data_IF_874115112223
#
_entry.id   IF_874115112223
#
_cell.length_a   1.000
_cell.length_b   1.000
_cell.length_c   1.000
_cell.angle_alpha   90.00
_cell.angle_beta   90.00
_cell.angle_gamma   90.00
#
_symmetry.space_group_name_H-M   'P 1'
#
loop_
_entity.id
_entity.type
_entity.pdbx_description
1 polymer ?
#
# COMPACT_ATOMS: atom_id res chain seq x y z
N UNK A 1 -19.10 -26.89 6.25
CA UNK A 1 -17.98 -26.70 5.61
C UNK A 1 -18.05 -26.28 4.15
N UNK A 2 -17.33 -25.01 3.87
CA UNK A 2 -17.43 -23.96 2.55
C UNK A 2 -16.86 -24.88 1.43
N UNK A 3 -17.45 -25.01 0.48
CA UNK A 3 -17.61 -25.74 -0.48
C UNK A 3 -16.74 -25.01 -1.44
N UNK A 4 -15.97 -24.04 -1.18
CA UNK A 4 -15.07 -23.26 -2.04
C UNK A 4 -13.74 -23.21 -1.84
N UNK A 5 -13.74 -24.19 -0.66
CA UNK A 5 -12.17 -23.93 -0.08
C UNK A 5 -11.90 -25.90 0.10
N UNK A 6 -11.81 -26.69 -1.11
CA UNK A 6 -11.94 -28.10 -1.57
C UNK A 6 -10.41 -27.96 -1.77
N UNK A 7 -9.65 -29.08 -1.21
CA UNK A 7 -8.57 -29.37 -1.81
C UNK A 7 -8.27 -29.40 -3.63
N UNK A 8 -9.17 -30.09 -3.46
CA UNK A 8 -9.40 -30.62 -5.32
C UNK A 8 -9.25 -29.13 -6.47
N UNK A 9 -9.30 -27.66 -5.24
CA UNK A 9 -8.92 -26.54 -6.02
C UNK A 9 -7.32 -26.65 -6.91
N UNK A 10 -6.91 -27.37 -6.10
CA UNK A 10 -5.29 -27.48 -6.59
C UNK A 10 -4.60 -28.55 -7.30
N UNK A 11 -5.79 -29.48 -7.28
CA UNK A 11 -5.89 -30.66 -8.53
C UNK A 11 -6.13 -30.11 -9.83
N UNK A 12 -6.52 -29.42 -10.32
CA UNK A 12 -7.25 -28.25 -12.07
C UNK A 12 -5.96 -27.54 -12.11
N UNK A 13 -5.14 -26.90 -11.61
CA UNK A 13 -3.88 -26.51 -11.99
C UNK A 13 -3.29 -26.95 -13.34
N UNK A 14 -3.72 -26.85 -14.41
CA UNK A 14 -3.14 -27.52 -15.49
C UNK A 14 -1.65 -26.85 -15.59
N UNK A 15 -0.52 -27.62 -15.23
CA UNK A 15 0.48 -27.21 -15.37
C UNK A 15 1.49 -27.01 -16.78
N UNK A 16 1.58 -26.01 -17.22
CA UNK A 16 2.72 -25.63 -18.20
C UNK A 16 3.22 -27.12 -18.65
N UNK A 17 3.51 -27.90 -19.77
CA UNK A 17 3.79 -29.13 -19.26
C UNK A 17 5.18 -29.05 -20.25
N UNK A 18 5.76 -28.22 -20.36
CA UNK A 18 7.25 -27.87 -21.32
C UNK A 18 8.48 -27.16 -20.98
N UNK A 19 9.27 -28.54 -20.61
CA UNK A 19 10.73 -27.94 -20.22
C UNK A 19 11.34 -28.08 -18.96
N UNK A 20 11.95 -28.12 -18.42
CA UNK A 20 13.28 -27.93 -17.46
C UNK A 20 12.76 -26.23 -16.98
N UNK A 21 12.72 -26.62 -15.48
CA UNK A 21 12.21 -25.38 -14.30
C UNK A 21 13.58 -24.88 -14.50
N UNK A 22 13.59 -23.48 -15.35
CA UNK A 22 14.31 -22.38 -15.24
C UNK A 22 14.10 -21.64 -14.31
N UNK A 23 15.04 -21.37 -13.16
CA UNK A 23 15.16 -20.29 -12.27
C UNK A 23 14.22 -19.17 -12.36
N UNK A 24 14.23 -18.71 -13.70
CA UNK A 24 13.53 -17.46 -14.68
C UNK A 24 12.11 -17.89 -14.80
N UNK A 25 11.55 -18.61 -14.69
CA UNK A 25 9.80 -18.90 -14.31
C UNK A 25 9.20 -19.01 -13.16
N UNK A 26 9.93 -19.02 -12.18
CA UNK A 26 9.17 -18.91 -10.56
C UNK A 26 9.26 -17.57 -9.84
N UNK A 27 8.82 -17.10 -8.96
CA UNK A 27 8.73 -16.20 -8.10
C UNK A 27 9.66 -16.09 -7.13
N UNK A 28 10.59 -14.96 -7.18
CA UNK A 28 11.69 -14.98 -6.12
C UNK A 28 11.42 -13.72 -5.16
N UNK A 29 12.23 -13.66 -4.07
CA UNK A 29 11.87 -12.53 -2.99
C UNK A 29 12.97 -11.24 -3.93
N UNK A 30 13.99 -11.98 -4.46
CA UNK A 30 15.17 -10.82 -4.92
C UNK A 30 14.17 -10.30 -5.98
N UNK A 31 13.58 -10.55 -7.10
CA UNK A 31 12.87 -10.29 -8.34
C UNK A 31 11.68 -8.97 -7.93
N UNK A 32 11.10 -9.52 -6.69
CA UNK A 32 10.01 -8.82 -5.85
C UNK A 32 10.91 -7.42 -5.37
N UNK A 33 11.70 -7.58 -4.78
CA UNK A 33 12.95 -6.35 -4.30
C UNK A 33 12.71 -5.65 -5.81
N UNK A 34 13.38 -6.13 -6.56
CA UNK A 34 13.91 -5.01 -7.48
C UNK A 34 12.65 -4.62 -8.47
N UNK A 35 11.67 -5.48 -8.43
CA UNK A 35 10.42 -4.60 -9.50
C UNK A 35 10.00 -3.89 -8.19
N UNK A 36 10.17 -3.96 -6.76
CA UNK A 36 9.45 -2.88 -5.73
C UNK A 36 10.16 -1.64 -5.94
N UNK A 37 11.59 -1.61 -6.77
CA UNK A 37 12.43 -0.42 -6.60
C UNK A 37 12.55 -0.19 -7.52
N UNK A 38 11.54 -0.46 -9.10
CA UNK A 38 11.77 -0.15 -10.02
C UNK A 38 10.26 0.86 -9.72
N UNK A 39 9.49 -0.01 -9.23
CA UNK A 39 8.19 0.83 -9.08
C UNK A 39 8.09 2.18 -8.33
N UNK A 40 9.00 1.94 -7.39
CA UNK A 40 8.88 2.84 -6.25
C UNK A 40 9.87 4.29 -6.95
N UNK A 41 10.61 3.76 -7.94
CA UNK A 41 11.15 5.16 -8.67
C UNK A 41 10.21 5.60 -9.50
N UNK A 42 9.89 4.92 -10.56
CA UNK A 42 8.74 5.35 -11.22
C UNK A 42 7.68 6.64 -10.40
N UNK A 43 7.03 5.71 -9.25
CA UNK A 43 6.47 6.74 -8.30
C UNK A 43 7.14 7.96 -7.76
N UNK A 44 8.54 7.95 -7.63
CA UNK A 44 9.27 9.29 -6.86
C UNK A 44 9.35 10.05 -8.52
N UNK A 45 9.45 9.79 -9.26
CA UNK A 45 9.82 10.26 -10.38
C UNK A 45 8.13 10.71 -10.95
N UNK A 46 7.40 10.63 -11.08
CA UNK A 46 5.76 11.00 -11.13
C UNK A 46 5.72 11.64 -9.99
N UNK A 47 5.38 11.78 -8.67
CA UNK A 47 5.33 12.54 -7.16
C UNK A 47 6.13 13.65 -7.78
N UNK A 48 7.48 13.71 -8.26
CA UNK A 48 8.19 14.61 -8.15
C UNK A 48 7.82 15.92 -9.34
N UNK A 49 7.29 15.38 -10.62
CA UNK A 49 6.41 16.33 -11.66
C UNK A 49 4.98 16.43 -11.21
N UNK A 50 4.11 16.16 -10.32
CA UNK A 50 3.14 16.46 -9.98
C UNK A 50 3.13 17.61 -8.59
N UNK A 51 4.57 17.42 -8.40
CA UNK A 51 4.20 18.55 -7.07
C UNK A 51 4.29 19.92 -7.45
N UNK A 52 3.01 20.64 -8.35
CA UNK A 52 3.18 21.73 -8.71
C UNK A 52 1.98 22.30 -8.33
N UNK A 53 2.15 24.35 -8.54
CA UNK A 53 1.05 24.72 -7.99
C UNK A 53 -0.41 23.99 -8.72
N UNK A 54 -1.39 24.46 -8.54
CA UNK A 54 -3.34 23.83 -9.04
C UNK A 54 -2.59 22.59 -9.42
N UNK A 55 -2.34 21.26 -8.68
CA UNK A 55 -1.96 19.87 -9.06
C UNK A 55 -3.33 18.97 -8.94
N UNK A 56 -4.33 19.86 -8.97
CA UNK A 56 -5.60 19.00 -8.63
C UNK A 56 -6.25 18.53 -9.78
N UNK A 57 -5.53 18.24 -11.22
CA UNK A 57 -6.14 17.44 -12.12
C UNK A 57 -4.86 16.47 -12.17
N UNK A 58 -3.74 16.76 -11.42
CA UNK A 58 -3.11 15.35 -11.18
C UNK A 58 -3.75 14.49 -9.85
N UNK A 59 -4.01 14.97 -9.39
CA UNK A 59 -4.75 14.44 -8.16
C UNK A 59 -5.91 13.80 -8.45
N UNK A 60 -6.58 13.91 -9.35
CA UNK A 60 -8.02 12.96 -9.90
C UNK A 60 -7.27 12.01 -10.92
N UNK A 61 -6.73 12.30 -11.75
CA UNK A 61 -6.08 11.44 -12.73
C UNK A 61 -5.18 10.42 -12.01
N UNK A 62 -4.92 10.58 -10.71
CA UNK A 62 -3.64 9.63 -10.27
C UNK A 62 -4.45 8.91 -9.59
N UNK A 63 -5.38 9.26 -8.31
CA UNK A 63 -6.12 8.82 -7.49
C UNK A 63 -7.45 8.05 -8.18
N UNK A 64 -8.03 8.93 -9.57
CA UNK A 64 -8.97 7.73 -9.72
C UNK A 64 -8.34 6.87 -10.91
N UNK A 65 -7.45 7.30 -11.95
CA UNK A 65 -6.57 6.22 -12.41
C UNK A 65 -5.72 4.97 -11.90
N UNK A 66 -5.41 5.40 -10.42
CA UNK A 66 -4.44 4.87 -9.65
C UNK A 66 -5.52 3.46 -9.30
N UNK A 67 -7.00 4.26 -8.78
CA UNK A 67 -7.96 2.97 -8.53
C UNK A 67 -8.26 2.48 -9.67
N UNK A 68 -8.77 2.67 -10.69
CA UNK A 68 -9.10 1.40 -11.65
C UNK A 68 -7.78 0.43 -12.22
N UNK A 69 -6.81 1.32 -12.17
CA UNK A 69 -5.91 0.41 -12.49
C UNK A 69 -5.31 -0.94 -11.10
N UNK A 70 -5.74 -0.34 -10.22
CA UNK A 70 -5.49 -1.38 -8.82
C UNK A 70 -6.93 -2.37 -8.86
N UNK A 71 -7.95 -1.79 -9.57
CA UNK A 71 -8.98 -2.80 -9.28
C UNK A 71 -8.34 -3.80 -10.72
N UNK A 72 -8.18 -3.84 -11.95
CA UNK A 72 -7.59 -4.58 -12.83
C UNK A 72 -6.21 -5.22 -12.33
N UNK A 73 -5.78 -4.82 -11.66
CA UNK A 73 -4.45 -5.44 -11.10
C UNK A 73 -4.89 -7.00 -10.16
N UNK A 74 -5.83 -6.39 -9.60
CA UNK A 74 -6.43 -7.44 -7.97
C UNK A 74 -7.09 -8.54 -9.38
N UNK A 75 -7.87 -8.37 -10.29
CA UNK A 75 -8.85 -9.02 -11.00
C UNK A 75 -7.93 -9.88 -11.74
N UNK A 76 -7.14 -9.34 -12.86
CA UNK A 76 -5.60 -10.11 -13.86
C UNK A 76 -4.39 -10.03 -13.06
N UNK A 77 -4.27 -10.55 -12.39
CA UNK A 77 -3.13 -10.59 -11.24
C UNK A 77 -1.78 -10.92 -12.60
N UNK A 78 -2.15 -11.57 -13.55
CA UNK A 78 -0.96 -11.98 -15.18
C UNK A 78 -0.57 -10.49 -15.17
N UNK A 79 -1.60 -9.84 -15.34
CA UNK A 79 -1.21 -8.44 -16.12
C UNK A 79 -0.36 -7.29 -14.92
N UNK A 80 0.03 -7.81 -13.88
CA UNK A 80 0.91 -7.31 -13.17
C UNK A 80 2.09 -6.72 -13.86
N UNK A 81 2.93 -6.81 -14.15
CA UNK A 81 4.08 -6.57 -15.26
C UNK A 81 3.72 -5.23 -16.00
N UNK A 82 2.23 -4.98 -16.71
CA UNK A 82 1.94 -4.00 -16.85
C UNK A 82 1.74 -2.73 -16.47
N UNK A 83 0.61 -3.55 -15.46
CA UNK A 83 -0.53 -2.98 -14.46
C UNK A 83 0.39 -1.96 -13.52
N UNK A 84 1.20 -2.51 -12.61
CA UNK A 84 2.30 -2.26 -11.50
C UNK A 84 3.03 -1.01 -12.03
N UNK A 85 3.79 -0.85 -12.96
CA UNK A 85 4.91 0.22 -13.69
C UNK A 85 3.36 1.35 -13.80
N UNK A 86 2.53 0.99 -14.16
CA UNK A 86 1.54 2.04 -14.11
C UNK A 86 1.01 2.76 -13.21
N UNK A 87 0.47 1.61 -12.20
CA UNK A 87 -0.01 2.19 -11.10
C UNK A 87 0.88 3.13 -10.18
N UNK A 88 2.03 2.53 -10.17
CA UNK A 88 2.86 3.16 -9.70
C UNK A 88 3.02 4.89 -10.17
N UNK A 89 3.13 5.24 -11.33
CA UNK A 89 3.18 6.71 -11.94
C UNK A 89 1.82 7.24 -11.78
N UNK A 90 0.63 6.19 -11.61
CA UNK A 90 -0.46 7.51 -11.37
C UNK A 90 -0.73 7.51 -9.58
N UNK A 91 -0.33 6.67 -8.71
CA UNK A 91 -0.45 6.70 -7.60
C UNK A 91 1.21 7.78 -7.33
N UNK A 92 2.08 8.12 -8.14
CA UNK A 92 2.99 9.47 -8.07
C UNK A 92 2.32 10.74 -8.12
N UNK A 93 1.20 10.56 -9.28
CA UNK A 93 0.94 12.13 -9.53
C UNK A 93 -0.06 12.15 -8.55
N UNK A 94 -0.80 11.29 -7.82
CA UNK A 94 -1.93 11.44 -6.79
C UNK A 94 -1.07 12.01 -5.70
N UNK A 95 0.21 11.24 -5.26
CA UNK A 95 0.89 11.88 -4.03
C UNK A 95 1.93 12.87 -4.12
N UNK A 96 2.38 13.48 -5.29
CA UNK A 96 3.12 14.95 -5.74
C UNK A 96 2.28 16.00 -5.04
N UNK A 97 0.57 15.44 -6.16
CA UNK A 97 -0.63 16.70 -5.60
C UNK A 97 -0.77 16.98 -4.01
N UNK A 98 -1.16 15.46 -3.93
CA UNK A 98 -1.17 15.65 -2.32
C UNK A 98 0.05 16.40 -1.49
N UNK A 99 1.18 15.62 -1.53
CA UNK A 99 2.01 16.31 -0.86
C UNK A 99 2.65 17.86 -1.42
N UNK A 100 2.40 18.54 -2.39
CA UNK A 100 2.22 19.96 -2.19
C UNK A 100 1.36 20.84 -2.23
N UNK A 101 0.19 19.94 -1.15
CA UNK A 101 -0.95 20.65 -0.44
C UNK A 101 -0.99 20.69 0.61
N UNK A 102 -0.02 19.76 1.14
CA UNK A 102 0.29 19.80 2.96
C UNK A 102 1.59 20.36 2.90
N UNK A 103 2.53 20.56 1.68
CA UNK A 103 3.75 21.44 2.30
C UNK A 103 3.47 22.78 1.63
N UNK A 104 2.58 23.35 1.42
CA UNK A 104 1.86 25.02 1.46
C UNK A 104 1.37 25.67 2.74
N UNK A 105 0.81 24.00 3.52
CA UNK A 105 0.33 24.55 5.01
C UNK A 105 1.26 24.85 6.00
N UNK A 106 2.22 23.08 5.83
CA UNK A 106 3.52 22.86 7.19
C UNK A 106 4.84 22.41 5.99
N UNK A 107 5.49 23.39 6.82
CA UNK A 107 6.68 23.56 5.97
C UNK A 107 7.79 22.24 6.59
N UNK A 108 8.26 21.53 5.68
CA UNK A 108 9.55 20.60 5.88
C UNK A 108 8.25 19.26 6.41
N UNK A 109 7.27 19.04 6.11
CA UNK A 109 6.06 18.15 6.67
C UNK A 109 6.19 16.78 5.44
N UNK A 110 6.54 17.25 4.22
CA UNK A 110 6.69 16.09 3.29
C UNK A 110 7.76 15.30 3.43
N UNK A 111 8.89 15.87 3.94
CA UNK A 111 10.29 15.07 3.47
C UNK A 111 10.14 14.60 5.12
N UNK A 112 9.78 14.87 6.43
CA UNK A 112 9.42 14.06 7.31
C UNK A 112 8.47 13.20 7.71
N UNK A 113 7.55 13.01 6.63
CA UNK A 113 6.79 11.83 6.04
C UNK A 113 7.77 10.80 5.19
N UNK A 114 8.53 10.87 4.50
CA UNK A 114 8.92 10.38 3.61
C UNK A 114 10.45 9.66 4.34
N UNK A 115 10.41 10.16 5.20
CA UNK A 115 11.68 9.75 6.42
C UNK A 115 11.14 8.97 7.19
N UNK A 116 9.96 9.26 7.97
CA UNK A 116 9.02 8.48 9.38
C UNK A 116 9.12 6.77 8.15
N UNK A 117 7.83 7.38 6.67
CA UNK A 117 7.81 6.06 5.87
C UNK A 117 9.09 4.97 5.74
N UNK A 118 10.43 5.53 5.19
CA UNK A 118 11.23 4.57 5.14
C UNK A 118 11.98 4.04 6.15
N UNK A 119 12.08 4.58 7.19
CA UNK A 119 12.13 4.44 8.43
C UNK A 119 11.35 3.38 9.00
N UNK A 120 10.15 2.90 9.00
CA UNK A 120 9.22 2.08 9.47
C UNK A 120 9.65 1.04 8.69
N UNK A 121 9.47 1.26 7.37
CA UNK A 121 10.17 0.24 6.23
C UNK A 121 11.26 -0.92 6.51
N UNK A 122 11.97 0.35 6.72
CA UNK A 122 13.62 -0.42 6.87
C UNK A 122 13.78 -1.40 7.88
N UNK A 123 12.85 -0.40 9.59
CA UNK A 123 12.77 -1.09 10.89
C UNK A 123 12.00 -2.47 10.54
N UNK A 124 10.73 -2.27 10.11
CA UNK A 124 10.02 -3.93 9.78
C UNK A 124 10.40 -4.76 9.06
N UNK A 125 11.41 -4.47 7.94
CA UNK A 125 12.14 -5.28 7.46
C UNK A 125 13.02 -5.98 8.03
N UNK A 126 14.33 -5.41 8.83
CA UNK A 126 14.90 -5.93 9.62
C UNK A 126 14.15 -7.06 11.13
N UNK A 127 13.32 -6.21 11.67
CA UNK A 127 12.93 -7.19 12.25
C UNK A 127 11.94 -8.79 12.02
N UNK A 128 11.23 -8.44 10.91
CA UNK A 128 10.68 -9.64 9.65
C UNK A 128 12.16 -10.10 9.86
N UNK A 129 12.91 -9.88 9.09
CA UNK A 129 13.99 -10.83 8.36
C UNK A 129 14.98 -11.33 9.77
N UNK A 130 14.71 -10.81 10.86
CA UNK A 130 15.26 -11.55 12.27
C UNK A 130 14.67 -12.79 12.59
N UNK A 131 13.53 -12.55 12.23
CA UNK A 131 12.34 -14.09 12.69
C UNK A 131 12.04 -13.65 13.97
N UNK A 132 11.75 -12.55 14.28
CA UNK A 132 11.21 -12.49 15.41
C UNK A 132 9.90 -11.79 15.74
N UNK A 133 9.16 -11.78 14.59
CA UNK A 133 8.08 -11.89 14.41
C UNK A 133 7.79 -12.85 13.37
N UNK A 134 6.69 -14.01 13.79
CA UNK A 134 6.06 -15.14 13.39
C UNK A 134 4.40 -14.54 12.88
N UNK A 135 4.33 -14.69 11.78
CA UNK A 135 2.71 -14.40 10.83
C UNK A 135 2.03 -15.45 10.78
N UNK A 136 1.20 -16.09 12.17
CA UNK A 136 0.16 -16.70 12.16
C UNK A 136 -0.73 -16.34 11.95
N UNK A 137 -2.10 -17.16 11.71
CA UNK A 137 -3.30 -17.01 10.60
C UNK A 137 -4.27 -16.04 11.70
N UNK A 138 -4.17 -16.14 12.93
CA UNK A 138 -4.88 -15.47 13.80
C UNK A 138 -4.23 -14.09 13.60
N UNK A 139 -3.09 -13.56 13.68
CA UNK A 139 -2.19 -12.15 13.59
C UNK A 139 -2.61 -12.13 11.77
N UNK A 140 -2.57 -12.66 11.04
CA UNK A 140 -3.04 -12.10 9.25
C UNK A 140 -4.50 -11.63 9.38
N UNK A 141 -5.67 -12.63 10.10
CA UNK A 141 -6.97 -12.01 10.19
C UNK A 141 -7.17 -10.86 11.22
N UNK A 142 -6.49 -10.98 12.30
CA UNK A 142 -6.74 -9.62 13.40
C UNK A 142 -6.32 -8.32 12.51
N UNK A 143 -5.09 -8.51 11.57
CA UNK A 143 -4.66 -7.21 11.06
C UNK A 143 -6.19 -7.02 9.74
N UNK A 144 -6.33 -8.28 8.44
CA UNK A 144 -7.33 -8.19 8.18
C UNK A 144 -8.49 -7.00 8.26
N UNK A 145 -8.57 -7.64 9.48
CA UNK A 145 -9.98 -7.20 9.91
C UNK A 145 -10.00 -5.71 10.72
N UNK A 146 -9.23 -5.41 11.53
CA UNK A 146 -8.40 -4.20 11.35
C UNK A 146 -8.77 -3.41 10.49
N UNK A 147 -7.74 -3.37 9.14
CA UNK A 147 -7.73 -3.09 8.09
C UNK A 147 -9.30 -2.42 7.11
N UNK A 148 -10.12 -4.00 7.30
CA UNK A 148 -11.69 -3.71 6.69
C UNK A 148 -12.90 -2.60 7.64
N UNK A 149 -12.30 -2.53 8.95
CA UNK A 149 -12.74 -1.74 9.85
C UNK A 149 -12.38 -0.31 9.63
N UNK A 150 -10.75 0.29 9.46
CA UNK A 150 -10.55 1.08 8.90
C UNK A 150 -10.88 1.51 7.88
N UNK A 151 -11.36 0.82 6.69
CA UNK A 151 -11.73 1.07 5.31
C UNK A 151 -13.40 1.17 5.59
N UNK A 152 -13.87 0.36 6.16
CA UNK A 152 -15.16 1.19 6.33
C UNK A 152 -15.44 2.36 7.38
N UNK A 153 -14.31 2.94 8.21
CA UNK A 153 -14.90 4.21 8.84
C UNK A 153 -14.07 5.35 8.01
N UNK A 154 -13.65 5.26 6.65
CA UNK A 154 -13.22 5.62 5.59
C UNK A 154 -14.51 6.11 4.93
N UNK A 155 -15.04 4.57 4.46
CA UNK A 155 -16.10 4.66 3.31
C UNK A 155 -17.38 5.60 4.14
N UNK A 156 -17.48 5.55 5.51
CA UNK A 156 -18.86 6.43 6.04
C UNK A 156 -18.24 7.56 6.16
N UNK A 157 -17.20 8.12 6.45
CA UNK A 157 -17.09 9.58 6.31
C UNK A 157 -16.76 9.82 4.36
N UNK A 158 -16.38 9.48 4.08
CA UNK A 158 -17.20 9.76 2.46
C UNK A 158 -18.20 9.62 2.05
N UNK A 159 -19.13 8.52 2.35
CA UNK A 159 -20.63 8.80 2.11
C UNK A 159 -21.12 9.73 2.91
N UNK A 160 -20.56 10.36 4.22
CA UNK A 160 -21.32 11.20 5.11
C UNK A 160 -21.06 12.29 4.39
N UNK A 161 -19.90 12.55 3.99
CA UNK A 161 -19.37 13.99 3.44
C UNK A 161 -20.68 14.45 2.37
N UNK A 162 -21.46 13.95 1.38
CA UNK A 162 -22.48 14.05 0.71
C UNK A 162 -23.53 14.85 1.42
N UNK A 163 -24.13 13.97 2.91
CA UNK A 163 -24.80 14.25 3.55
C UNK A 163 -24.78 15.88 4.65
N UNK A 164 -23.23 16.41 4.00
CA UNK A 164 -22.78 17.64 5.32
C UNK A 164 -22.44 16.78 6.60
N UNK A 165 -22.27 15.89 6.32
CA UNK A 165 -21.59 15.02 7.98
C UNK A 165 -19.74 14.80 7.68
N UNK A 166 -19.10 16.01 8.40
CA UNK A 166 -18.02 15.63 8.41
C UNK A 166 -17.70 14.67 10.15
N UNK A 167 -16.72 13.28 9.40
CA UNK A 167 -15.86 12.82 10.82
C UNK A 167 -15.33 13.82 11.47
N UNK A 168 -15.47 14.26 12.84
CA UNK A 168 -14.28 15.01 13.48
C UNK A 168 -12.90 14.62 13.59
N UNK A 169 -12.68 13.13 13.76
CA UNK A 169 -11.67 12.43 13.73
C UNK A 169 -10.88 12.11 12.25
N UNK A 170 -11.45 12.38 10.83
CA UNK A 170 -10.68 12.04 10.31
C UNK A 170 -10.40 13.57 9.37
N UNK A 171 -10.81 14.40 9.78
CA UNK A 171 -10.36 15.99 9.72
C UNK A 171 -8.89 16.36 10.16
N UNK A 172 -8.10 16.35 9.34
CA UNK A 172 -6.41 16.74 9.00
C UNK A 172 -6.29 17.75 10.11
N UNK A 173 -7.43 18.66 9.62
CA UNK A 173 -7.04 20.23 10.96
C UNK A 173 -7.18 19.65 12.14
N UNK A 174 -7.97 18.87 12.32
CA UNK A 174 -8.14 18.20 13.96
C UNK A 174 -7.14 18.23 15.11
N UNK A 175 -6.29 18.74 15.57
CA UNK A 175 -5.37 19.03 16.58
C UNK A 175 -6.11 17.90 18.14
N UNK A 176 -7.46 17.47 18.37
CA UNK A 176 -7.49 16.74 19.07
C UNK A 176 -6.60 15.43 19.87
N UNK A 177 -6.31 15.20 20.98
CA UNK A 177 -5.70 14.02 21.26
C UNK A 177 -6.43 12.83 20.70
N UNK A 178 -7.89 12.65 20.56
CA UNK A 178 -8.37 11.49 20.09
C UNK A 178 -8.36 11.27 18.69
N UNK A 179 -8.39 12.89 17.87
CA UNK A 179 -8.12 12.73 16.62
C UNK A 179 -6.71 12.03 16.00
N UNK A 180 -5.15 12.21 17.07
CA UNK A 180 -4.05 12.13 17.04
C UNK A 180 -4.04 10.60 16.99
N UNK A 181 -4.62 10.34 18.08
CA UNK A 181 -4.51 8.70 18.95
C UNK A 181 -5.49 7.62 17.44
N UNK A 182 -6.63 8.26 17.47
CA UNK A 182 -7.29 7.18 15.71
C UNK A 182 -6.24 7.46 15.12
N UNK A 183 -5.29 8.43 14.49
CA UNK A 183 -4.32 8.52 13.30
C UNK A 183 -3.00 7.42 13.40
N UNK A 184 -2.54 7.76 14.77
CA UNK A 184 -1.80 6.72 15.49
C UNK A 184 -1.41 5.26 15.04
N UNK A 185 -2.90 5.15 15.85
CA UNK A 185 -3.47 3.52 15.41
C UNK A 185 -3.38 2.48 14.51
N UNK A 186 -4.05 4.02 13.49
CA UNK A 186 -3.69 3.43 11.94
C UNK A 186 -2.84 3.39 11.12
N UNK A 187 -1.73 4.43 11.79
CA UNK A 187 -0.51 4.20 10.89
C UNK A 187 0.42 2.82 11.29
N UNK A 188 -0.14 2.52 12.89
CA UNK A 188 0.38 0.71 13.47
C UNK A 188 0.16 -0.04 12.31
N UNK A 189 -1.23 0.33 12.36
CA UNK A 189 -2.24 -1.44 11.50
C UNK A 189 -1.29 -1.06 9.95
N UNK A 190 -1.30 -0.26 9.62
CA UNK A 190 -1.04 0.54 8.01
C UNK A 190 0.76 -0.09 8.02
N UNK A 191 1.46 0.07 8.77
CA UNK A 191 3.06 -0.25 9.30
C UNK A 191 2.95 -2.36 9.48
N UNK A 192 2.24 -2.89 10.29
CA UNK A 192 1.84 -3.90 10.27
C UNK A 192 1.14 -5.02 9.06
N UNK A 193 0.72 -4.10 8.20
CA UNK A 193 -0.07 -4.62 6.81
C UNK A 193 1.37 -4.83 6.08
N UNK A 194 2.43 -3.74 6.54
CA UNK A 194 3.94 -4.22 5.67
C UNK A 194 4.47 -5.63 6.04
N UNK A 195 4.10 -6.26 7.17
CA UNK A 195 4.46 -7.69 7.76
C UNK A 195 3.94 -8.89 7.25
N UNK A 196 2.71 -8.28 6.65
CA UNK A 196 1.81 -9.27 5.79
C UNK A 196 2.06 -9.43 4.66
N UNK A 197 2.01 -7.95 3.95
CA UNK A 197 3.13 -7.98 2.42
C UNK A 197 4.45 -9.14 2.14
N UNK A 198 5.00 -8.78 3.56
CA UNK A 198 6.31 -9.37 3.11
C UNK A 198 6.35 -11.16 3.40
N UNK A 199 5.63 -11.47 4.35
CA UNK A 199 4.79 -13.02 4.06
C UNK A 199 4.38 -13.19 3.34
N UNK A 200 3.64 -12.94 2.88
CA UNK A 200 3.00 -13.26 1.35
C UNK A 200 4.40 -13.63 0.10
N UNK A 201 5.14 -12.42 0.11
CA UNK A 201 5.82 -12.30 -0.39
C UNK A 201 7.11 -13.89 -0.61
N UNK A 202 7.37 -13.86 0.78
CA UNK A 202 8.43 -15.36 1.37
C UNK A 202 7.63 -16.80 0.83
N UNK A 203 6.19 -16.67 1.34
CA UNK A 203 5.10 -17.62 1.08
C UNK A 203 4.86 -18.35 -0.25
N UNK A 204 5.10 -17.00 -1.79
CA UNK A 204 4.77 -17.24 -2.50
C UNK A 204 5.90 -17.44 -3.24
N UNK A 205 7.33 -17.45 -2.65
CA UNK A 205 8.39 -17.59 -3.54
C UNK A 205 8.47 -18.99 -2.73
N UNK A 206 8.12 -19.34 -2.09
CA UNK A 206 8.88 -21.05 -1.55
C UNK A 206 8.07 -21.75 -2.46
N UNK A 207 6.38 -21.77 -2.11
CA UNK A 207 5.74 -22.06 -3.16
C UNK A 207 5.89 -22.31 -4.38
N UNK A 208 7.21 -21.50 -4.97
CA UNK A 208 7.27 -21.61 -6.43
C UNK A 208 6.29 -20.79 -7.50
N UNK A 209 5.49 -19.74 -6.91
CA UNK A 209 4.65 -19.11 -7.59
C UNK A 209 4.54 -18.49 -8.98
N UNK A 210 3.84 -18.05 -10.03
CA UNK A 210 4.37 -17.58 -11.36
C UNK A 210 5.54 -16.91 -10.97
N UNK A 211 6.55 -16.10 -12.19
CA UNK A 211 7.45 -15.17 -12.06
C UNK A 211 6.47 -13.64 -12.09
N UNK A 212 5.03 -13.75 -13.16
CA UNK A 212 4.28 -12.39 -12.53
C UNK A 212 3.90 -12.48 -11.48
N UNK A 213 3.80 -13.14 -10.46
CA UNK A 213 3.26 -12.97 -8.84
C UNK A 213 4.50 -12.07 -8.56
N UNK A 214 5.81 -11.75 -8.71
CA UNK A 214 6.86 -10.82 -8.13
C UNK A 214 6.21 -9.09 -8.71
N UNK A 215 5.17 -9.33 -9.58
CA UNK A 215 5.11 -7.92 -9.54
C UNK A 215 3.67 -7.72 -8.78
N UNK A 216 2.96 -8.33 -9.01
CA UNK A 216 1.90 -8.48 -7.72
C UNK A 216 2.35 -8.31 -6.40
N UNK A 217 3.61 -8.77 -5.98
CA UNK A 217 4.03 -8.51 -4.47
C UNK A 217 4.28 -7.57 -4.67
N UNK A 218 5.69 -6.63 -5.47
CA UNK A 218 5.87 -5.47 -5.49
C UNK A 218 4.18 -4.42 -5.69
N UNK A 219 3.23 -4.88 -6.07
CA UNK A 219 2.20 -3.78 -5.96
C UNK A 219 1.59 -4.04 -4.50
N UNK A 220 1.47 -4.99 -4.17
CA UNK A 220 0.81 -5.43 -2.58
C UNK A 220 1.74 -4.34 -1.75
N UNK A 221 2.98 -4.58 -1.86
CA UNK A 221 3.73 -3.63 -1.12
C UNK A 221 4.18 -1.76 -1.37
N UNK A 222 3.78 -1.57 -2.48
CA UNK A 222 3.13 -0.14 -3.01
C UNK A 222 2.17 0.44 -2.47
N UNK A 223 0.88 -0.37 -2.95
CA UNK A 223 -0.06 0.41 -1.91
C UNK A 223 0.01 0.47 -0.34
N UNK A 224 0.49 -0.88 0.52
CA UNK A 224 0.55 -0.13 2.03
C UNK A 224 1.60 0.73 2.18
N UNK A 225 2.08 0.38 1.15
CA UNK A 225 3.55 2.06 1.85
C UNK A 225 2.66 3.47 1.16
N UNK A 226 2.05 3.49 -0.07
CA UNK A 226 1.38 4.22 -0.18
C UNK A 226 0.59 4.90 0.60
N UNK A 227 -0.44 3.90 1.35
CA UNK A 227 -1.29 4.18 2.47
C UNK A 227 -0.70 4.77 3.48
N UNK A 228 0.86 3.60 4.38
CA UNK A 228 1.28 3.95 5.25
C UNK A 228 1.92 5.81 5.61
N UNK A 229 2.50 6.14 4.02
CA UNK A 229 2.62 7.67 3.90
C UNK A 229 1.68 8.97 4.47
N UNK A 230 0.42 7.95 3.57
CA UNK A 230 -0.92 9.28 3.81
C UNK A 230 -0.58 9.94 4.98
N UNK A 231 -1.24 8.81 5.93
CA UNK A 231 -1.57 8.68 7.20
C UNK A 231 -0.32 9.19 8.15
N UNK A 232 1.07 8.67 7.61
CA UNK A 232 1.75 9.64 8.49
C UNK A 232 2.05 11.08 8.51
N UNK A 233 1.69 11.66 6.96
CA UNK A 233 1.64 12.93 6.68
C UNK A 233 0.03 13.49 7.57
N UNK A 234 -0.55 12.96 7.53
CA UNK A 234 -2.12 13.33 8.15
C UNK A 234 -1.90 13.08 9.26
N UNK A 235 -1.09 12.54 9.98
CA UNK A 235 -0.80 12.52 11.90
C UNK A 235 0.04 13.43 11.93
N UNK A 236 1.00 13.65 10.86
CA UNK A 236 2.14 15.11 11.09
C UNK A 236 1.80 16.37 10.96
N UNK A 237 0.44 16.38 10.77
CA UNK A 237 -0.28 17.62 10.31
C UNK A 237 -1.47 17.90 11.46
N UNK A 238 -1.88 16.85 12.42
CA UNK A 238 -2.78 16.71 13.11
C UNK A 238 -1.61 17.26 14.14
N UNK A 239 -0.24 16.91 14.54
CA UNK A 239 0.27 17.10 15.39
C UNK A 239 0.81 19.08 15.20
N UNK A 240 0.99 19.34 14.04
CA UNK A 240 1.60 20.54 13.55
C UNK A 240 0.32 21.76 13.81
N UNK A 241 -0.74 21.34 13.53
CA UNK A 241 -2.13 21.85 14.31
C UNK A 241 -2.43 22.55 15.27
N UNK A 242 -1.93 21.72 16.33
CA UNK A 242 -1.62 21.84 17.58
C UNK A 242 -0.91 23.24 17.84
N UNK A 243 -0.26 23.21 17.76
CA UNK A 243 0.79 24.22 17.82
C UNK A 243 0.35 25.84 17.38
#
# INVERSE_FOLDING_TARGET
GNPTLSSKVFENLERPKNGPLLRDDVMTIQGTVDKTGISLALLIFAGYFAYVPDGFSFMIIGGLGGFIVAIITVIKKTWAPITVPLYAMLEGLLLGSVSYMYGQIFEGIVLNAIILTVSILISLLFVYKSGLIQVTENFKLGIAAATGGIFLVYLFGFIGSFFGMSLSFLDPTNGSLISIGGSLFVVIIASLNLVLDFDFIEEGAEKGAPKYMEWYGAFGLLVTLVWLYLEILRLLAKLNSRK
#
